data_IF_532360726074
#
_entry.id   IF_532360726074
#
_cell.length_a   1.000
_cell.length_b   1.000
_cell.length_c   1.000
_cell.angle_alpha   90.00
_cell.angle_beta   90.00
_cell.angle_gamma   90.00
#
_symmetry.space_group_name_H-M   'P 1'
#
loop_
_entity.id
_entity.type
_entity.pdbx_description
1 polymer ?
#
# COMPACT_ATOMS: atom_id res chain seq x y z
N UNK A 1 9.31 -6.06 14.35
CA UNK A 1 8.73 -5.03 15.34
C UNK A 1 7.60 -5.32 14.97
N UNK A 2 6.83 -5.66 15.96
CA UNK A 2 5.64 -6.36 16.29
C UNK A 2 4.48 -5.06 15.88
N UNK A 3 3.84 -5.25 15.19
CA UNK A 3 2.73 -3.65 14.34
C UNK A 3 1.78 -3.89 15.19
N UNK A 4 1.47 -4.91 16.27
CA UNK A 4 0.32 -5.01 17.52
C UNK A 4 0.27 -4.32 18.60
N UNK A 5 2.25 -3.69 18.43
CA UNK A 5 1.98 -2.95 20.05
C UNK A 5 2.54 -2.01 19.39
N UNK A 6 2.53 -1.34 18.19
CA UNK A 6 2.95 0.38 17.45
C UNK A 6 1.33 1.23 17.89
N UNK A 7 2.31 2.36 18.35
CA UNK A 7 0.97 3.94 18.50
C UNK A 7 1.21 4.25 16.82
N UNK A 8 -0.03 4.70 16.77
CA UNK A 8 -0.70 5.32 15.47
C UNK A 8 0.39 6.18 15.07
N UNK A 9 1.28 7.00 15.53
CA UNK A 9 2.11 7.92 14.57
C UNK A 9 3.39 6.77 14.04
N UNK A 10 3.71 5.58 14.68
CA UNK A 10 4.82 4.54 13.92
C UNK A 10 3.80 3.65 13.11
N UNK A 11 2.95 3.39 13.35
CA UNK A 11 1.84 3.19 12.11
C UNK A 11 1.30 3.89 10.79
N UNK A 12 1.29 5.18 11.68
CA UNK A 12 1.49 6.12 10.30
C UNK A 12 2.96 6.32 9.23
N UNK A 13 3.58 6.60 10.07
CA UNK A 13 5.15 6.42 8.97
C UNK A 13 4.95 5.48 8.35
N UNK A 14 5.07 4.04 8.62
CA UNK A 14 4.94 2.42 7.95
C UNK A 14 4.21 2.95 7.25
N UNK A 15 2.43 3.19 7.04
CA UNK A 15 1.43 3.56 6.05
C UNK A 15 1.90 4.42 5.12
N UNK A 16 2.64 5.57 5.10
CA UNK A 16 3.42 6.49 4.30
C UNK A 16 4.53 5.96 3.34
N UNK A 17 5.44 4.61 4.52
CA UNK A 17 6.24 4.31 3.37
C UNK A 17 5.67 3.35 2.60
N UNK A 18 4.80 2.69 2.75
CA UNK A 18 4.18 1.72 1.54
C UNK A 18 2.93 2.01 0.53
N UNK A 19 2.50 2.89 1.10
CA UNK A 19 2.13 4.25 -0.26
C UNK A 19 2.99 5.03 -0.69
N UNK A 20 4.41 5.39 -0.50
CA UNK A 20 5.28 5.66 -1.17
C UNK A 20 5.71 5.34 -2.37
N UNK A 21 6.27 3.72 -2.07
CA UNK A 21 6.31 2.52 -2.45
C UNK A 21 5.59 2.29 -3.80
N UNK A 22 4.35 2.16 -3.25
CA UNK A 22 3.11 1.55 -4.39
C UNK A 22 2.95 2.73 -5.69
N UNK A 23 2.88 4.40 -5.15
CA UNK A 23 3.30 5.26 -6.02
C UNK A 23 4.06 5.36 -7.10
N UNK A 24 5.18 4.70 -6.86
CA UNK A 24 6.29 4.52 -7.25
C UNK A 24 6.13 3.38 -8.00
N UNK A 25 5.92 2.70 -7.73
CA UNK A 25 4.97 1.22 -8.58
C UNK A 25 4.41 1.66 -9.39
N UNK A 26 3.01 2.31 -9.08
CA UNK A 26 2.61 3.09 -10.44
C UNK A 26 2.79 3.57 -11.07
N UNK A 27 3.86 4.79 -11.19
CA UNK A 27 4.61 5.44 -11.70
C UNK A 27 5.60 4.68 -13.25
N UNK A 28 6.69 3.37 -12.34
CA UNK A 28 7.37 2.79 -12.91
C UNK A 28 6.08 2.03 -14.13
N UNK A 29 5.10 1.13 -14.07
CA UNK A 29 4.10 0.93 -14.58
C UNK A 29 3.84 1.54 -15.89
N UNK A 30 3.47 3.00 -15.32
CA UNK A 30 3.19 3.70 -16.65
C UNK A 30 4.24 4.66 -17.32
N UNK A 31 5.81 4.48 -17.09
CA UNK A 31 6.31 5.51 -17.39
C UNK A 31 7.27 4.68 -18.66
N UNK A 32 6.56 3.49 -18.92
CA UNK A 32 7.82 2.90 -20.08
C UNK A 32 6.78 2.36 -20.93
N UNK A 33 7.63 2.56 -22.06
CA UNK A 33 6.64 2.74 -23.04
C UNK A 33 6.76 1.27 -23.98
N UNK A 34 5.73 0.23 -24.36
CA UNK A 34 5.76 -0.83 -24.64
C UNK A 34 5.86 -1.67 -23.21
N UNK A 35 5.41 -1.42 -21.79
CA UNK A 35 5.33 -2.28 -20.85
C UNK A 35 7.10 -2.70 -20.48
N UNK A 36 6.87 -3.17 -19.08
CA UNK A 36 7.89 -3.69 -18.63
C UNK A 36 8.30 -4.67 -19.08
N UNK A 37 9.91 -5.52 -19.02
CA UNK A 37 10.09 -6.52 -19.22
C UNK A 37 9.42 -7.62 -18.07
N UNK A 38 9.67 -8.73 -18.80
CA UNK A 38 9.02 -10.15 -17.15
C UNK A 38 10.10 -10.28 -16.42
N UNK A 39 11.03 -9.63 -16.00
CA UNK A 39 11.50 -10.07 -14.65
C UNK A 39 11.17 -9.29 -14.04
N UNK A 40 11.06 -7.48 -14.55
CA UNK A 40 10.56 -6.42 -13.48
C UNK A 40 9.25 -6.10 -13.29
N UNK A 41 8.65 -6.88 -14.43
CA UNK A 41 6.26 -7.21 -13.91
C UNK A 41 7.03 -8.38 -12.94
N UNK A 42 7.36 -9.57 -12.95
CA UNK A 42 7.38 -10.41 -11.68
C UNK A 42 7.72 -10.29 -10.70
N UNK A 43 8.91 -8.96 -10.83
CA UNK A 43 9.65 -8.46 -9.10
C UNK A 43 8.26 -7.52 -8.79
N UNK A 44 7.70 -6.26 -9.74
CA UNK A 44 6.31 -5.59 -9.31
C UNK A 44 5.42 -6.27 -8.75
N UNK A 45 4.70 -7.24 -9.41
CA UNK A 45 3.82 -8.33 -8.99
C UNK A 45 4.35 -8.91 -7.37
N UNK A 46 5.59 -9.06 -7.42
CA UNK A 46 5.98 -9.72 -6.42
C UNK A 46 5.62 -8.69 -4.77
N UNK A 47 6.23 -7.71 -5.14
CA UNK A 47 5.88 -6.46 -4.23
C UNK A 47 4.57 -6.09 -3.89
N UNK A 48 4.08 -6.00 -5.09
CA UNK A 48 2.51 -5.76 -4.89
C UNK A 48 1.46 -6.34 -4.07
N UNK A 49 2.33 -8.11 -3.95
CA UNK A 49 1.57 -9.66 -3.28
C UNK A 49 2.15 -9.09 -1.77
N UNK A 50 2.86 -8.36 -1.55
CA UNK A 50 3.53 -8.51 -0.14
C UNK A 50 2.73 -7.03 0.29
N UNK A 51 2.48 -6.18 -0.22
CA UNK A 51 1.62 -4.62 0.14
C UNK A 51 0.27 -5.69 0.65
N UNK A 52 -0.41 -6.17 -0.76
CA UNK A 52 -1.79 -6.56 -0.29
C UNK A 52 -2.22 -7.08 0.90
N UNK A 53 -1.08 -8.22 0.85
CA UNK A 53 -1.03 -8.46 2.57
C UNK A 53 -1.18 -8.23 3.95
N UNK A 54 -0.32 -6.66 3.81
CA UNK A 54 -0.27 -5.41 4.73
C UNK A 54 -1.78 -4.72 5.22
N UNK A 55 -2.63 -4.45 4.23
CA UNK A 55 -3.30 -3.29 4.18
C UNK A 55 -4.06 -3.69 4.74
N UNK A 56 -4.91 -5.22 4.95
CA UNK A 56 -6.28 -5.11 6.21
C UNK A 56 -5.37 -5.67 7.38
N UNK A 57 -4.26 -5.97 7.57
CA UNK A 57 -3.83 -5.30 8.64
C UNK A 57 -3.52 -4.28 9.52
N UNK A 58 -3.22 -2.85 8.48
CA UNK A 58 -3.17 -1.81 9.00
C UNK A 58 -5.13 -0.96 9.50
N UNK A 59 -5.45 -1.62 8.47
CA UNK A 59 -7.18 -1.44 8.69
C UNK A 59 -7.56 -2.11 10.12
N UNK A 60 -7.60 -3.46 10.38
CA UNK A 60 -7.57 -4.03 11.53
C UNK A 60 -7.00 -3.05 12.89
N UNK A 61 -5.94 -2.76 12.80
CA UNK A 61 -5.24 -1.45 13.65
C UNK A 61 -5.77 -0.65 13.72
N UNK A 62 -6.41 0.18 12.97
CA UNK A 62 -7.18 1.02 12.51
C UNK A 62 -8.28 1.25 13.38
N UNK A 63 -9.16 0.14 13.20
CA UNK A 63 -10.30 -0.48 13.81
C UNK A 63 -10.19 -0.41 15.34
N UNK A 64 -8.53 -1.33 15.97
CA UNK A 64 -9.01 -1.28 16.89
C UNK A 64 -8.74 -0.20 18.14
N UNK A 65 -7.66 0.94 17.36
CA UNK A 65 -7.47 1.67 18.01
C UNK A 65 -8.71 3.09 18.02
N UNK A 66 -9.31 2.91 17.09
CA UNK A 66 -10.72 3.88 17.49
C UNK A 66 -11.53 3.87 18.14
N UNK A 67 -11.68 1.79 18.70
CA UNK A 67 -12.39 1.43 19.41
C UNK A 67 -11.35 2.14 20.99
N UNK A 68 -10.00 1.67 21.02
CA UNK A 68 -9.12 1.63 22.28
C UNK A 68 -9.14 3.80 22.75
N UNK A 69 -8.83 4.37 21.88
CA UNK A 69 -8.53 5.54 21.79
C UNK A 69 -8.94 6.54 20.58
N UNK A 70 -10.02 6.85 20.14
CA UNK A 70 -10.44 7.49 18.87
C UNK A 70 -9.82 9.00 18.55
N UNK A 71 -8.82 9.33 19.72
CA UNK A 71 -8.41 10.99 19.79
C UNK A 71 -6.42 10.84 20.00
N UNK A 72 -6.35 9.19 19.80
CA UNK A 72 -4.95 9.20 19.67
C UNK A 72 -4.46 9.97 18.55
N UNK A 73 -3.36 10.23 19.34
CA UNK A 73 -2.53 11.31 17.87
C UNK A 73 -1.87 10.87 16.36
N UNK A 74 -2.19 11.05 15.79
CA UNK A 74 -1.86 10.87 14.25
C UNK A 74 -2.90 9.36 13.73
N UNK A 75 -4.06 9.26 14.46
CA UNK A 75 -5.01 8.27 14.05
C UNK A 75 -5.55 8.19 13.21
N UNK A 76 -6.05 9.75 13.17
CA UNK A 76 -7.06 10.40 11.79
C UNK A 76 -6.34 10.61 10.58
N UNK A 77 -4.97 10.71 10.68
CA UNK A 77 -4.14 10.59 9.24
C UNK A 77 -3.64 9.28 9.06
N UNK A 78 -3.77 8.14 10.09
CA UNK A 78 -3.72 6.90 9.35
C UNK A 78 -4.92 6.42 8.98
N UNK A 79 -5.98 6.07 9.35
CA UNK A 79 -6.96 6.34 8.40
C UNK A 79 -6.90 6.76 6.90
N UNK A 80 -6.50 7.93 6.98
CA UNK A 80 -6.45 8.72 5.55
C UNK A 80 -5.72 8.04 4.66
N UNK A 81 -4.92 7.51 5.50
CA UNK A 81 -3.31 7.28 4.90
C UNK A 81 -3.54 5.64 4.63
N UNK A 82 -4.36 4.93 5.09
CA UNK A 82 -4.87 3.10 4.51
C UNK A 82 -6.16 3.49 3.61
N UNK A 83 -6.80 4.36 3.92
CA UNK A 83 -8.05 4.28 3.12
C UNK A 83 -7.35 4.82 1.37
N UNK A 84 -6.75 5.88 1.74
CA UNK A 84 -5.51 6.14 0.05
C UNK A 84 -4.86 4.61 -0.46
N UNK A 85 -3.95 4.08 0.36
CA UNK A 85 -3.21 3.41 0.19
C UNK A 85 -3.79 1.62 -0.34
N UNK A 86 -5.35 2.02 -0.18
CA UNK A 86 -6.21 0.71 -0.66
C UNK A 86 -6.42 1.06 -1.74
N UNK A 87 -6.90 2.53 -2.04
CA UNK A 87 -7.57 3.01 -3.33
C UNK A 87 -6.19 2.83 -4.54
N UNK A 88 -4.98 3.37 -4.09
CA UNK A 88 -3.61 3.25 -4.83
C UNK A 88 -3.03 2.04 -5.50
N UNK A 89 -3.12 0.89 -4.26
CA UNK A 89 -3.51 -0.32 -4.67
C UNK A 89 -3.57 -1.47 -5.43
N UNK A 90 -5.20 -0.68 -5.14
CA UNK A 90 -6.36 -1.50 -6.68
C UNK A 90 -6.07 -1.00 -7.95
N UNK A 91 -5.49 0.58 -8.14
CA UNK A 91 -4.61 0.91 -9.27
C UNK A 91 -3.34 -0.25 -10.04
N UNK A 92 -2.62 -0.49 -9.16
CA UNK A 92 -1.56 -0.80 -9.66
C UNK A 92 -1.66 -2.33 -9.76
N UNK A 93 -2.77 -3.06 -9.31
CA UNK A 93 -3.19 -4.45 -9.84
C UNK A 93 -3.62 -4.29 -11.70
N UNK A 94 -4.56 -2.66 -11.84
CA UNK A 94 -5.42 -2.31 -12.94
C UNK A 94 -4.26 -2.56 -14.08
N UNK A 95 -2.89 -1.69 -13.52
CA UNK A 95 -1.94 -1.47 -14.03
C UNK A 95 -1.06 -2.35 -14.74
N UNK A 96 -0.92 -3.59 -14.13
CA UNK A 96 -0.25 -4.72 -13.89
C UNK A 96 -0.69 -5.63 -14.94
N UNK A 97 -2.47 -6.10 -15.05
CA UNK A 97 -3.10 -6.24 -15.38
C UNK A 97 -3.35 -5.65 -17.21
N UNK A 98 -3.41 -4.98 -17.76
CA UNK A 98 -2.93 -4.09 -18.43
C UNK A 98 -1.55 -4.29 -19.42
N UNK A 99 -0.50 -4.46 -18.59
CA UNK A 99 0.70 -4.85 -19.00
C UNK A 99 1.33 -6.65 -19.63
N UNK A 100 0.05 -7.25 -19.17
CA UNK A 100 0.24 -8.38 -19.53
C UNK A 100 -0.75 -8.70 -20.54
N UNK A 101 -1.37 -7.62 -20.84
CA UNK A 101 -2.62 -8.00 -21.88
C UNK A 101 -2.04 -7.72 -23.01
N UNK A 102 -0.96 -6.64 -23.37
CA UNK A 102 -0.20 -5.95 -24.24
C UNK A 102 1.06 -6.83 -24.54
N UNK A 103 2.05 -7.79 -23.49
CA UNK A 103 3.34 -8.69 -23.42
C UNK A 103 2.89 -9.90 -24.38
#
# INVERSE_FOLDING_TARGET
MNKQTATPPVLLALARELLGATLDQQRLLRAVPGGLDAAMLAEVERTYRDTAAEIPQYRRLVDQWNRQDPAAEGLADLSEVVDRLSIEYSEVFDLITAQRVDS
#
